data_IF_103771744073
#
_entry.id   IF_103771744073
#
_cell.length_a   1.000
_cell.length_b   1.000
_cell.length_c   1.000
_cell.angle_alpha   90.00
_cell.angle_beta   90.00
_cell.angle_gamma   90.00
#
_symmetry.space_group_name_H-M   'P 1'
#
loop_
_entity.id
_entity.type
_entity.pdbx_description
1 polymer ?
#
# COMPACT_ATOMS: atom_id res chain seq x y z
N UNK A 1 -12.82 13.13 -12.66
CA UNK A 1 -11.24 13.89 -13.15
C UNK A 1 -10.79 13.71 -11.58
N UNK A 2 -9.86 12.51 -11.89
CA UNK A 2 -8.92 12.20 -10.73
C UNK A 2 -8.04 13.00 -10.29
N UNK A 3 -7.82 13.50 -8.83
CA UNK A 3 -6.58 14.18 -8.31
C UNK A 3 -5.40 13.84 -8.19
N UNK A 4 -4.38 14.36 -9.35
CA UNK A 4 -3.21 13.51 -8.98
C UNK A 4 -2.50 14.01 -8.16
N UNK A 5 -2.24 13.45 -6.72
CA UNK A 5 -1.58 14.37 -5.79
C UNK A 5 -0.25 14.56 -6.09
N UNK A 6 0.35 15.63 -6.04
CA UNK A 6 1.53 15.88 -5.89
C UNK A 6 2.74 14.81 -5.26
N UNK A 7 3.41 14.39 -6.27
CA UNK A 7 5.09 13.67 -6.01
C UNK A 7 5.70 14.23 -4.99
N UNK A 8 5.67 13.53 -3.80
CA UNK A 8 6.65 14.24 -2.98
C UNK A 8 7.93 14.44 -3.51
N UNK A 9 9.12 15.53 -2.73
CA UNK A 9 10.72 15.97 -3.31
C UNK A 9 10.97 14.67 -3.27
N UNK A 10 11.02 13.61 -2.29
CA UNK A 10 12.09 12.40 -2.35
C UNK A 10 11.29 10.89 -3.10
N UNK A 11 10.79 11.15 -4.00
CA UNK A 11 9.59 9.97 -4.66
C UNK A 11 11.23 8.57 -5.40
N UNK A 12 11.49 9.25 -5.97
CA UNK A 12 13.24 8.58 -5.95
C UNK A 12 13.37 7.53 -5.14
N UNK A 13 13.96 7.82 -3.80
CA UNK A 13 13.99 7.21 -2.54
C UNK A 13 13.54 6.59 -2.35
N UNK A 14 11.78 7.06 -1.99
CA UNK A 14 10.54 6.23 -1.52
C UNK A 14 10.39 4.89 -2.28
N UNK A 15 10.66 4.81 -3.92
CA UNK A 15 10.64 4.03 -4.63
C UNK A 15 11.71 2.96 -4.61
N UNK A 16 12.61 3.44 -4.56
CA UNK A 16 14.43 2.98 -4.22
C UNK A 16 13.79 1.69 -2.91
N UNK A 17 13.06 2.57 -1.88
CA UNK A 17 13.00 1.75 -0.45
C UNK A 17 11.85 0.67 -0.87
N UNK A 18 10.81 0.97 -1.58
CA UNK A 18 9.54 -0.03 -1.69
C UNK A 18 9.91 -0.41 -2.54
N UNK A 19 10.75 -0.94 -3.70
CA UNK A 19 11.57 -2.05 -4.01
C UNK A 19 12.60 -2.76 -3.41
N UNK A 20 13.54 -2.32 -2.29
CA UNK A 20 14.49 -2.94 -1.45
C UNK A 20 13.57 -3.76 -0.33
N UNK A 21 12.12 -3.65 0.13
CA UNK A 21 10.94 -4.50 1.01
C UNK A 21 11.24 -5.43 0.11
N UNK A 22 11.39 -6.04 -1.16
CA UNK A 22 10.97 -7.15 -2.04
C UNK A 22 9.89 -7.64 -1.87
N UNK A 23 8.37 -6.63 -0.92
CA UNK A 23 6.90 -6.80 -0.89
C UNK A 23 5.99 -6.93 -2.19
N UNK A 24 6.42 -5.99 -3.40
CA UNK A 24 5.35 -6.08 -4.49
C UNK A 24 5.63 -7.29 -5.40
N UNK A 25 4.40 -8.01 -5.77
CA UNK A 25 4.38 -9.29 -6.79
C UNK A 25 4.39 -10.23 -5.84
N UNK A 26 4.93 -10.25 -4.69
CA UNK A 26 4.68 -11.61 -3.63
C UNK A 26 3.28 -12.22 -3.35
N UNK A 27 3.39 -13.45 -3.06
CA UNK A 27 2.36 -14.50 -2.80
C UNK A 27 1.79 -13.07 -1.40
N UNK A 28 0.31 -13.96 -1.17
CA UNK A 28 -0.01 -13.14 0.18
C UNK A 28 0.75 -13.22 1.65
N UNK A 29 0.78 -12.18 2.56
CA UNK A 29 1.03 -12.66 3.78
C UNK A 29 0.19 -12.41 4.79
N UNK A 30 -0.34 -13.75 5.67
CA UNK A 30 -1.04 -13.64 6.23
C UNK A 30 -0.87 -12.44 7.41
N UNK A 31 0.03 -11.84 7.89
CA UNK A 31 0.28 -10.81 8.53
C UNK A 31 -0.19 -9.21 8.02
N UNK A 32 -0.36 -9.25 6.49
CA UNK A 32 -1.14 -8.12 6.50
C UNK A 32 -3.08 -8.52 6.41
N UNK A 33 -3.16 -10.18 6.22
CA UNK A 33 -4.57 -9.93 6.25
C UNK A 33 -4.85 -10.17 7.70
N UNK A 34 -4.17 -10.01 8.43
CA UNK A 34 -4.78 -9.79 10.13
C UNK A 34 -5.02 -8.57 10.56
N UNK A 35 -3.72 -7.23 9.57
CA UNK A 35 -3.97 -6.25 9.47
C UNK A 35 -5.27 -5.63 9.08
N UNK A 36 -5.16 -5.84 7.79
CA UNK A 36 -7.24 -5.59 7.15
C UNK A 36 -8.13 -5.98 8.03
N UNK A 37 -8.56 -7.01 8.69
CA UNK A 37 -9.26 -7.61 9.30
C UNK A 37 -9.42 -6.80 10.48
N UNK A 38 -8.52 -6.22 11.07
CA UNK A 38 -8.23 -6.10 12.54
C UNK A 38 -8.82 -4.39 12.41
N UNK A 39 -8.13 -3.19 11.13
CA UNK A 39 -8.76 -2.11 10.35
C UNK A 39 -10.39 -2.28 10.43
N UNK A 40 -11.10 -2.97 9.63
CA UNK A 40 -12.07 -3.34 9.31
C UNK A 40 -12.92 -3.55 10.33
N UNK A 41 -12.60 -4.01 11.26
CA UNK A 41 -13.27 -4.78 12.89
C UNK A 41 -13.65 -3.58 13.52
N UNK A 42 -12.29 -2.49 13.96
CA UNK A 42 -12.41 -1.68 14.73
C UNK A 42 -13.34 -0.21 14.30
N UNK A 43 -13.08 -0.25 12.56
CA UNK A 43 -13.40 1.31 11.91
C UNK A 43 -14.96 0.75 11.44
N UNK A 44 -15.39 -0.62 11.73
CA UNK A 44 -17.02 -1.12 11.51
C UNK A 44 -17.35 -0.48 9.90
N UNK A 45 -15.90 -0.92 9.06
CA UNK A 45 -15.84 -0.23 7.34
C UNK A 45 -16.17 -1.95 7.12
N UNK A 46 -17.10 -2.04 5.84
CA UNK A 46 -17.13 -3.48 4.89
C UNK A 46 -15.67 -4.11 4.58
N UNK A 47 -14.82 -3.24 4.27
CA UNK A 47 -13.76 -3.30 3.36
C UNK A 47 -12.47 -2.79 4.08
N UNK A 48 -11.26 -2.67 4.23
CA UNK A 48 -10.25 -2.62 4.65
C UNK A 48 -8.99 -2.92 3.76
N UNK A 49 -7.92 -2.16 3.18
CA UNK A 49 -6.91 -2.16 2.48
C UNK A 49 -5.67 -2.02 2.99
N UNK A 50 -4.51 -2.77 2.53
CA UNK A 50 -3.26 -2.21 2.62
C UNK A 50 -2.91 -2.37 0.95
N UNK A 51 -2.45 -1.06 0.90
CA UNK A 51 -1.88 -0.38 -0.62
C UNK A 51 -0.89 -0.18 -0.65
N UNK A 52 0.04 -0.51 -1.81
CA UNK A 52 1.22 -0.33 -1.76
C UNK A 52 1.29 0.30 -3.29
N UNK A 53 2.03 1.79 -3.50
CA UNK A 53 1.75 2.77 -4.44
C UNK A 53 3.13 2.56 -4.89
N UNK A 54 2.96 2.36 -6.51
CA UNK A 54 4.51 1.80 -7.38
C UNK A 54 4.05 2.72 -8.09
N UNK A 55 5.31 3.14 -9.10
CA UNK A 55 5.38 4.12 -10.35
C UNK A 55 4.68 3.55 -11.39
N UNK A 56 4.26 2.56 -11.57
CA UNK A 56 3.44 1.33 -12.66
C UNK A 56 1.92 1.11 -12.16
N UNK A 57 1.82 1.00 -10.68
CA UNK A 57 0.17 0.77 -10.37
C UNK A 57 -0.08 1.55 -9.28
N UNK A 58 -1.14 2.35 -9.64
CA UNK A 58 -2.31 3.21 -8.98
C UNK A 58 -1.53 4.36 -7.87
#
# INVERSE_FOLDING_TARGET
MGNAAKLPDNENQRMATLRDLQILDTPGEESFDVLTRFAADIFRTEIALVSLVDEKRQ
#
